data_IF_036651779054
#
_entry.id   IF_036651779054
#
_cell.length_a   1.000
_cell.length_b   1.000
_cell.length_c   1.000
_cell.angle_alpha   90.00
_cell.angle_beta   90.00
_cell.angle_gamma   90.00
#
_symmetry.space_group_name_H-M   'P 1'
#
loop_
_entity.id
_entity.type
_entity.pdbx_description
1 polymer ?
#
# COMPACT_ATOMS: atom_id res chain seq x y z
N UNK A 1 -12.90 24.88 14.34
CA UNK A 1 -11.85 24.88 15.03
C UNK A 1 -10.94 23.80 14.13
N UNK A 2 -9.85 23.66 13.62
CA UNK A 2 -9.40 22.41 13.51
C UNK A 2 -8.88 21.69 14.10
N UNK A 3 -9.50 20.45 14.62
CA UNK A 3 -8.92 19.48 15.32
C UNK A 3 -7.93 18.65 15.06
N UNK A 4 -6.72 19.04 15.92
CA UNK A 4 -5.26 17.82 15.05
C UNK A 4 -5.78 16.79 15.74
N UNK A 5 -5.52 15.43 14.45
CA UNK A 5 -6.13 14.64 14.74
C UNK A 5 -4.67 13.88 14.93
N UNK A 6 -4.48 13.19 16.07
CA UNK A 6 -3.81 12.49 16.40
C UNK A 6 -4.03 10.74 16.13
N UNK A 7 -3.09 9.76 15.53
CA UNK A 7 -3.55 8.65 15.12
C UNK A 7 -2.66 7.82 16.25
N UNK A 8 -4.21 6.51 16.59
CA UNK A 8 -3.49 5.14 17.41
C UNK A 8 -3.04 4.12 16.59
N UNK A 9 -3.54 4.11 15.03
CA UNK A 9 -2.39 3.28 14.31
C UNK A 9 -2.30 4.05 13.03
N UNK A 10 -0.77 4.09 12.94
CA UNK A 10 -0.23 4.46 11.87
C UNK A 10 0.70 3.53 11.03
N UNK A 11 0.42 3.27 9.84
CA UNK A 11 1.43 2.49 8.86
C UNK A 11 2.05 3.62 7.74
N UNK A 12 3.21 3.01 7.21
CA UNK A 12 4.06 3.42 6.06
C UNK A 12 4.24 2.49 5.37
N UNK A 13 3.64 2.92 3.57
CA UNK A 13 3.94 2.25 2.53
C UNK A 13 4.60 2.93 1.87
N UNK A 14 6.15 2.42 1.60
CA UNK A 14 7.15 3.24 1.01
C UNK A 14 6.82 1.86 0.19
N UNK A 15 6.77 3.16 -1.32
CA UNK A 15 6.78 2.40 -2.71
C UNK A 15 7.74 3.16 -4.13
N UNK A 16 8.75 2.15 -4.40
CA UNK A 16 9.54 2.40 -5.19
C UNK A 16 9.35 1.53 -6.78
N UNK A 17 9.55 1.78 -8.10
CA UNK A 17 9.94 0.70 -9.11
C UNK A 17 10.88 -0.56 -8.85
N UNK A 18 10.06 -1.41 -9.15
CA UNK A 18 11.37 -3.00 -8.47
C UNK A 18 12.71 -2.57 -9.08
N UNK A 19 12.45 -2.21 -10.31
CA UNK A 19 13.76 -1.79 -11.51
C UNK A 19 14.33 -0.43 -11.55
N UNK A 20 13.86 0.13 -10.33
CA UNK A 20 14.30 1.43 -10.68
C UNK A 20 15.68 1.79 -9.79
N UNK A 21 16.45 3.15 -10.55
CA UNK A 21 18.01 3.24 -10.29
C UNK A 21 18.11 3.21 -8.56
N UNK A 22 18.74 2.84 -8.00
CA UNK A 22 19.50 3.10 -6.55
C UNK A 22 19.06 4.58 -5.86
N UNK A 23 19.00 5.58 -6.43
CA UNK A 23 19.03 6.65 -6.13
C UNK A 23 17.41 7.13 -5.10
N UNK A 24 16.30 6.40 -5.74
CA UNK A 24 14.98 6.64 -5.02
C UNK A 24 15.15 5.61 -4.45
N UNK A 25 15.22 4.40 -4.45
CA UNK A 25 15.27 3.21 -3.44
C UNK A 25 16.22 3.75 -1.89
N UNK A 26 16.85 4.32 -2.26
CA UNK A 26 17.87 4.46 -1.09
C UNK A 26 17.00 5.74 -0.40
N UNK A 27 16.74 6.48 -0.81
CA UNK A 27 15.47 7.56 -0.23
C UNK A 27 14.19 7.07 0.04
N UNK A 28 13.85 5.99 -0.31
CA UNK A 28 12.71 5.58 -0.18
C UNK A 28 12.99 4.36 1.51
N UNK A 29 14.06 3.83 1.07
CA UNK A 29 14.47 3.54 2.46
C UNK A 29 14.54 4.09 3.69
N UNK A 30 15.14 5.34 3.19
CA UNK A 30 15.80 6.39 4.62
C UNK A 30 14.78 6.71 5.09
N UNK A 31 13.55 7.11 4.06
CA UNK A 31 11.99 7.44 4.57
C UNK A 31 11.44 6.30 5.51
N UNK A 32 11.43 5.80 5.16
CA UNK A 32 10.79 4.12 6.11
C UNK A 32 11.71 3.88 7.52
N UNK A 33 13.32 4.14 7.55
CA UNK A 33 14.04 3.67 8.44
C UNK A 33 13.47 5.39 9.41
N UNK A 34 13.45 6.67 8.67
CA UNK A 34 13.02 7.87 9.77
C UNK A 34 11.55 6.99 10.65
N UNK A 35 10.54 7.35 10.17
CA UNK A 35 9.29 6.97 10.14
C UNK A 35 9.12 5.87 11.31
N UNK A 36 9.96 4.73 11.16
CA UNK A 36 10.31 3.35 12.19
C UNK A 36 10.85 4.03 13.56
N UNK A 37 12.35 4.83 13.06
CA UNK A 37 12.83 4.88 14.48
C UNK A 37 12.11 6.00 15.12
N UNK A 38 11.67 7.26 14.54
CA UNK A 38 10.62 8.55 15.32
C UNK A 38 9.83 8.11 15.60
N UNK A 39 8.81 7.83 14.88
CA UNK A 39 7.59 7.76 14.89
C UNK A 39 7.11 5.92 15.47
N UNK A 40 7.81 5.07 15.36
CA UNK A 40 7.54 3.54 16.07
C UNK A 40 6.07 3.25 14.70
N UNK A 41 6.32 3.64 13.93
CA UNK A 41 5.57 3.68 12.76
C UNK A 41 5.44 2.08 11.88
N UNK A 42 4.68 0.97 12.15
CA UNK A 42 4.77 0.40 11.13
C UNK A 42 5.05 0.34 9.40
N UNK A 43 6.14 -0.03 9.00
CA UNK A 43 6.67 0.14 7.57
C UNK A 43 7.11 -0.78 7.05
N UNK A 44 6.28 -1.04 5.49
CA UNK A 44 5.63 -1.91 4.86
C UNK A 44 6.56 -1.08 3.29
N UNK A 45 7.77 -2.35 2.80
CA UNK A 45 8.29 -1.30 1.47
C UNK A 45 7.71 -2.48 0.05
N UNK A 46 7.29 -1.87 -0.95
CA UNK A 46 6.94 -2.51 -2.08
C UNK A 46 7.30 -2.05 -3.34
N UNK A 47 7.60 -3.00 -3.75
CA UNK A 47 8.53 -3.03 -5.21
C UNK A 47 7.61 -3.13 -6.40
N UNK A 48 7.03 -2.19 -7.05
CA UNK A 48 6.57 -1.67 -7.73
C UNK A 48 6.54 -2.56 -9.54
N UNK A 49 5.65 -4.04 -9.42
CA UNK A 49 5.96 -4.58 -10.80
C UNK A 49 5.91 -3.46 -12.24
N UNK A 50 6.84 -4.24 -12.71
CA UNK A 50 6.81 -3.99 -14.74
C UNK A 50 4.87 -4.19 -15.34
N UNK A 51 4.99 -5.09 -14.82
CA UNK A 51 3.07 -5.89 -15.49
C UNK A 51 2.02 -5.48 -14.18
N UNK A 52 0.91 -5.38 -14.58
CA UNK A 52 -0.27 -5.14 -13.50
C UNK A 52 -0.06 -3.88 -11.99
N UNK A 53 0.76 -3.28 -12.82
CA UNK A 53 1.64 -2.10 -11.44
C UNK A 53 0.29 -1.80 -10.61
N UNK A 54 -0.39 -1.32 -11.52
CA UNK A 54 -1.71 -0.42 -10.92
C UNK A 54 -2.84 -1.18 -10.04
N UNK A 55 -3.04 -2.74 -10.25
CA UNK A 55 -3.53 -3.46 -9.46
C UNK A 55 -2.83 -4.09 -8.65
N UNK A 56 -1.24 -4.46 -8.74
CA UNK A 56 -0.55 -4.44 -7.58
C UNK A 56 -0.10 -3.64 -6.32
N UNK A 57 -0.04 -2.21 -6.69
CA UNK A 57 -0.47 -1.38 -5.72
C UNK A 57 -1.66 -0.73 -5.27
N UNK A 58 -2.52 -1.44 -5.99
CA UNK A 58 -4.01 -1.09 -4.81
C UNK A 58 -3.88 -2.26 -4.18
N UNK A 59 -3.97 -3.54 -4.21
CA UNK A 59 -3.80 -4.38 -3.06
C UNK A 59 -2.67 -4.38 -2.21
N UNK A 60 -1.52 -3.95 -2.19
CA UNK A 60 -0.36 -3.18 -1.13
C UNK A 60 -1.22 -2.56 -0.24
N UNK A 61 -1.98 -1.46 -1.27
CA UNK A 61 -2.76 -0.28 0.30
C UNK A 61 -3.68 -1.34 0.53
N UNK A 62 -4.32 -1.54 0.08
CA UNK A 62 -5.45 -2.53 0.29
C UNK A 62 -5.35 -3.30 1.88
N UNK A 63 -3.88 -4.23 1.64
CA UNK A 63 -3.85 -4.84 2.99
C UNK A 63 -3.35 -4.12 3.55
N UNK A 64 -2.61 -2.75 3.71
CA UNK A 64 -2.07 -1.95 4.60
C UNK A 64 -2.98 -1.52 5.94
N UNK A 65 -3.93 -1.08 4.59
CA UNK A 65 -5.54 -0.61 5.13
C UNK A 65 -6.31 -1.67 5.98
N UNK A 66 -6.22 -2.82 5.50
CA UNK A 66 -7.42 -3.91 6.35
C UNK A 66 -6.17 -3.80 7.50
N UNK A 67 -4.82 -3.76 7.82
CA UNK A 67 -3.77 -4.17 9.25
C UNK A 67 -4.15 -3.12 9.73
N UNK A 68 -4.09 -1.54 9.62
CA UNK A 68 -4.23 -0.51 10.90
C UNK A 68 -5.88 -0.31 10.84
N UNK A 69 -6.76 -0.57 10.68
CA UNK A 69 -8.07 -1.10 10.61
C UNK A 69 -8.16 -1.61 12.29
N UNK A 70 -9.00 -0.11 12.75
CA UNK A 70 -8.97 -1.26 14.67
C UNK A 70 -9.72 0.21 14.98
N UNK A 71 -11.16 -0.36 14.72
CA UNK A 71 -12.19 0.66 14.82
C UNK A 71 -12.47 0.83 16.69
N UNK A 72 -12.34 1.71 17.17
CA UNK A 72 -13.17 3.07 17.07
C UNK A 72 -12.16 3.98 16.64
N UNK A 73 -10.14 3.40 16.96
CA UNK A 73 -9.36 4.44 17.14
C UNK A 73 -9.07 5.08 15.58
N UNK A 74 -8.57 6.30 15.42
CA UNK A 74 -8.41 6.48 14.15
C UNK A 74 -7.13 5.91 13.70
N UNK A 75 -7.43 6.08 12.55
CA UNK A 75 -6.02 5.41 11.61
C UNK A 75 -5.31 6.14 10.56
N UNK A 76 -4.31 6.26 10.22
CA UNK A 76 -3.22 7.06 9.51
C UNK A 76 -2.69 5.83 8.55
N UNK A 77 -2.46 5.83 6.94
CA UNK A 77 -1.75 5.54 6.04
C UNK A 77 -1.26 6.51 5.57
N UNK A 78 0.10 6.15 5.40
CA UNK A 78 1.41 7.27 4.83
C UNK A 78 1.34 6.19 3.59
N UNK A 79 1.60 7.01 2.47
CA UNK A 79 2.04 6.20 1.14
C UNK A 79 3.35 7.34 0.55
N UNK A 80 4.51 7.21 0.61
CA UNK A 80 5.33 7.30 0.22
C UNK A 80 5.45 7.27 -1.03
N UNK A 81 5.76 7.90 -2.01
CA UNK A 81 6.61 7.04 -3.31
C UNK A 81 7.50 8.34 -3.97
N UNK A 82 8.48 7.86 -4.67
CA UNK A 82 9.60 8.55 -4.83
C UNK A 82 9.98 8.00 -5.54
N UNK A 83 9.95 8.81 -7.06
CA UNK A 83 10.38 8.20 -8.75
C UNK A 83 10.14 8.98 -9.37
N UNK A 84 9.94 8.71 -11.04
CA UNK A 84 9.12 9.14 -11.99
C UNK A 84 7.81 9.21 -12.44
N UNK A 85 7.31 10.69 -12.93
CA UNK A 85 6.18 10.42 -13.36
C UNK A 85 6.02 11.19 -14.46
N UNK A 86 4.86 10.94 -15.34
CA UNK A 86 4.30 11.59 -16.66
C UNK A 86 3.36 12.50 -16.20
N UNK A 87 3.99 13.88 -17.19
CA UNK A 87 2.80 15.61 -17.06
C UNK A 87 1.87 14.93 -17.78
N UNK A 88 1.23 13.81 -18.71
CA UNK A 88 0.10 13.56 -18.71
C UNK A 88 -0.34 14.78 -19.64
N UNK A 89 0.36 15.38 -20.18
CA UNK A 89 -0.45 16.73 -20.94
C UNK A 89 -0.32 16.25 -22.73
N UNK A 90 0.28 15.50 -23.00
CA UNK A 90 -0.05 15.07 -24.53
C UNK A 90 -1.28 14.15 -24.69
N UNK A 91 -2.44 14.31 -23.98
CA UNK A 91 -3.20 13.74 -24.68
C UNK A 91 -4.47 14.54 -25.79
N UNK A 92 -5.01 14.03 -26.45
CA UNK A 92 -6.02 14.19 -27.15
C UNK A 92 -6.77 14.96 -26.49
N UNK A 93 -7.16 16.61 -27.10
CA UNK A 93 -8.68 17.37 -26.82
C UNK A 93 -9.92 16.29 -25.68
N UNK A 94 -9.85 15.83 -24.58
CA UNK A 94 -11.09 15.95 -24.95
C UNK A 94 -10.94 14.70 -23.64
N UNK A 95 -9.14 13.63 -23.17
CA UNK A 95 -9.53 12.75 -22.31
C UNK A 95 -8.66 13.45 -21.12
N UNK A 96 -9.51 12.90 -19.89
CA UNK A 96 -9.41 13.34 -18.30
C UNK A 96 -7.68 13.09 -17.82
N UNK A 97 -6.88 14.47 -17.77
CA UNK A 97 -6.15 14.21 -17.78
C UNK A 97 -5.51 14.24 -16.28
N UNK A 98 -4.93 13.32 -15.58
CA UNK A 98 -5.26 12.36 -13.95
C UNK A 98 -3.23 12.24 -13.55
N UNK A 99 -3.28 11.69 -12.73
CA UNK A 99 -1.50 11.60 -12.07
C UNK A 99 -1.11 10.44 -12.21
N UNK A 100 0.37 10.18 -13.60
CA UNK A 100 0.84 9.30 -13.86
C UNK A 100 2.26 8.95 -12.91
N UNK A 101 2.39 7.65 -12.63
CA UNK A 101 4.06 7.18 -12.15
C UNK A 101 4.74 6.27 -12.86
N UNK A 102 5.96 6.33 -13.14
CA UNK A 102 6.70 6.45 -14.51
C UNK A 102 7.76 5.25 -14.09
N UNK A 103 8.08 4.28 -14.22
CA UNK A 103 9.81 3.57 -13.74
C UNK A 103 10.33 4.35 -14.13
N UNK A 104 10.33 5.14 -15.43
CA UNK A 104 11.77 5.57 -16.01
C UNK A 104 11.55 6.98 -16.85
N UNK A 105 12.27 7.97 -17.12
CA UNK A 105 12.30 9.22 -17.19
C UNK A 105 11.47 9.39 -18.81
N UNK A 106 11.82 8.41 -19.38
CA UNK A 106 11.03 8.14 -20.77
C UNK A 106 10.70 6.68 -21.04
N UNK A 107 9.69 6.44 -21.35
CA UNK A 107 9.45 5.15 -21.65
C UNK A 107 8.90 4.32 -20.56
N UNK A 108 8.77 3.26 -20.75
CA UNK A 108 8.59 1.88 -20.01
C UNK A 108 7.37 1.96 -19.55
N UNK A 109 7.30 1.22 -18.42
CA UNK A 109 5.93 0.77 -17.32
C UNK A 109 5.29 2.20 -16.43
N UNK A 110 4.40 2.01 -17.06
CA UNK A 110 3.43 3.08 -16.28
C UNK A 110 2.41 2.60 -15.43
N UNK A 111 1.70 3.45 -14.22
CA UNK A 111 0.51 3.25 -13.75
C UNK A 111 -0.26 4.52 -13.62
N UNK A 112 -1.64 4.32 -13.49
CA UNK A 112 -2.66 6.19 -12.91
C UNK A 112 -3.21 6.15 -11.63
N UNK A 113 -2.10 6.64 -10.95
CA UNK A 113 -2.40 7.01 -9.32
C UNK A 113 -4.15 7.57 -9.66
N UNK A 114 -4.49 7.77 -10.58
CA UNK A 114 -5.88 8.21 -10.78
C UNK A 114 -6.71 7.61 -10.69
N UNK A 115 -6.60 6.63 -10.78
CA UNK A 115 -7.45 5.18 -11.17
C UNK A 115 -7.50 4.48 -9.81
N UNK A 116 -6.46 4.20 -9.04
CA UNK A 116 -6.30 3.93 -7.68
C UNK A 116 -7.33 5.31 -6.77
N UNK A 117 -7.07 5.83 -6.77
CA UNK A 117 -7.13 6.82 -6.11
C UNK A 117 -8.85 6.98 -5.71
N UNK A 118 -9.37 6.69 -7.18
CA UNK A 118 -11.55 6.45 -7.35
C UNK A 118 -11.51 5.07 -6.52
N UNK A 119 -10.69 3.68 -6.89
CA UNK A 119 -11.18 2.97 -6.04
C UNK A 119 -10.82 2.99 -4.21
N UNK A 120 -10.13 3.78 -3.93
CA UNK A 120 -9.70 3.88 -2.83
C UNK A 120 -10.96 4.71 -1.96
N UNK A 121 -11.03 5.67 -2.86
CA UNK A 121 -12.52 6.84 -2.46
C UNK A 121 -13.22 5.90 -1.89
N UNK A 122 -13.90 5.23 -2.76
CA UNK A 122 -15.51 4.60 -2.74
C UNK A 122 -15.09 3.88 -1.79
N UNK A 123 -13.56 3.46 -1.02
CA UNK A 123 -13.87 2.34 -0.11
C UNK A 123 -14.28 3.45 1.13
N UNK A 124 -12.83 4.16 1.27
CA UNK A 124 -13.03 5.02 2.86
C UNK A 124 -14.05 6.10 2.65
N UNK A 125 -14.94 5.97 2.42
CA UNK A 125 -16.26 6.14 2.00
C UNK A 125 -17.41 5.28 2.86
N UNK A 126 -16.83 3.50 2.92
CA UNK A 126 -17.49 2.77 4.19
C UNK A 126 -17.42 3.09 5.56
N UNK A 127 -18.17 2.45 6.21
CA UNK A 127 -18.40 2.48 7.54
C UNK A 127 -17.13 2.19 8.26
N UNK A 128 -16.15 0.73 7.72
CA UNK A 128 -15.34 0.00 7.68
C UNK A 128 -13.81 1.16 8.15
N UNK A 129 -13.95 1.87 6.94
CA UNK A 129 -12.60 3.04 6.65
C UNK A 129 -12.81 4.63 7.03
N UNK A 130 -13.86 4.76 8.07
CA UNK A 130 -14.53 6.13 8.25
C UNK A 130 -13.91 7.00 8.92
N UNK A 131 -13.03 5.83 10.14
CA UNK A 131 -11.73 6.48 11.04
C UNK A 131 -10.72 6.26 10.04
N UNK A 132 -10.47 6.18 9.00
CA UNK A 132 -9.06 6.26 8.29
C UNK A 132 -8.70 7.63 7.65
N UNK A 133 -7.21 8.04 7.57
CA UNK A 133 -7.18 8.99 6.58
C UNK A 133 -5.98 8.59 6.01
N UNK A 134 -5.41 8.76 4.55
CA UNK A 134 -4.31 8.92 3.64
C UNK A 134 -3.63 9.73 3.78
N UNK A 135 -2.46 9.67 4.21
CA UNK A 135 -1.41 10.94 3.66
C UNK A 135 -0.36 10.47 2.58
N UNK A 136 -0.27 11.42 1.78
CA UNK A 136 0.78 11.17 0.15
C UNK A 136 1.89 11.87 0.29
N UNK A 137 2.97 11.39 0.37
CA UNK A 137 4.05 12.27 0.26
C UNK A 137 5.26 11.48 -1.36
N UNK A 138 4.93 12.69 -1.91
CA UNK A 138 5.41 12.35 -3.20
C UNK A 138 6.47 13.25 -4.23
N UNK A 139 7.63 12.78 -3.94
CA UNK A 139 8.83 12.89 -4.63
C UNK A 139 9.39 12.27 -5.79
N UNK A 140 8.32 13.21 -6.68
CA UNK A 140 8.31 12.77 -8.21
C UNK A 140 8.00 14.26 -8.82
N UNK A 141 8.73 14.21 -10.23
CA UNK A 141 8.13 15.26 -11.44
C UNK A 141 6.37 15.44 -11.22
N UNK A 142 5.79 16.40 -11.52
CA UNK A 142 4.11 16.55 -11.49
C UNK A 142 3.48 16.22 -10.05
N UNK A 143 4.11 15.89 -9.41
CA UNK A 143 3.67 15.19 -8.09
C UNK A 143 2.38 15.67 -7.53
N UNK A 144 2.07 17.41 -7.45
CA UNK A 144 0.37 17.84 -7.27
C UNK A 144 -0.50 17.61 -7.78
N UNK A 145 -0.57 16.79 -9.71
CA UNK A 145 -1.38 15.99 -10.41
C UNK A 145 -2.11 14.87 -9.36
N UNK A 146 -1.55 13.98 -7.99
CA UNK A 146 -2.25 13.47 -7.42
C UNK A 146 -3.71 14.13 -7.19
N UNK A 147 -3.08 15.33 -6.43
CA UNK A 147 -5.17 15.98 -6.14
C UNK A 147 -5.57 16.07 -7.17
N UNK A 148 -5.47 15.67 -8.24
CA UNK A 148 -6.71 16.33 -9.30
C UNK A 148 -7.70 15.07 -9.08
N UNK A 149 -9.24 15.37 -8.63
CA UNK A 149 -10.33 14.21 -8.91
C UNK A 149 -10.64 14.11 -7.45
N UNK A 150 -9.87 14.83 -6.59
CA UNK A 150 -10.31 14.91 -4.90
C UNK A 150 -11.23 15.60 -5.00
N UNK A 151 -12.48 15.49 -4.69
CA UNK A 151 -13.82 15.97 -4.63
C UNK A 151 -13.69 16.40 -3.14
N UNK A 152 -14.56 17.58 -2.78
CA UNK A 152 -14.94 17.49 -1.63
C UNK A 152 -15.62 16.27 -0.57
N UNK A 153 -15.71 15.52 -1.02
CA UNK A 153 -16.12 14.46 -0.39
C UNK A 153 -14.77 13.18 0.05
N UNK A 154 -13.75 13.89 -0.58
CA UNK A 154 -12.95 12.91 -0.48
C UNK A 154 -11.97 13.56 0.52
N UNK A 155 -12.76 14.35 1.57
CA UNK A 155 -11.65 14.88 3.04
C UNK A 155 -10.31 14.01 3.61
N UNK A 156 -10.75 12.80 3.71
CA UNK A 156 -9.50 11.59 4.08
C UNK A 156 -7.88 11.71 3.39
N UNK A 157 -7.73 12.66 1.97
CA UNK A 157 -6.75 12.41 1.33
C UNK A 157 -5.59 13.95 1.69
N UNK A 158 -4.39 13.83 1.85
CA UNK A 158 -3.84 15.16 2.19
C UNK A 158 -2.89 14.64 1.47
N UNK A 159 -2.19 15.34 0.65
CA UNK A 159 -1.25 15.16 -0.27
C UNK A 159 0.17 16.54 0.03
N UNK A 160 1.77 15.70 0.45
CA UNK A 160 2.62 16.87 0.86
C UNK A 160 3.41 16.09 -0.87
N UNK A 161 3.70 17.02 -1.69
CA UNK A 161 4.42 16.98 -3.05
C UNK A 161 5.20 17.92 -3.11
N UNK A 162 6.84 17.11 -3.57
CA UNK A 162 8.04 17.69 -3.91
C UNK A 162 8.10 18.98 -5.01
N UNK A 163 7.09 18.73 -5.91
CA UNK A 163 6.75 19.83 -6.90
C UNK A 163 5.13 19.90 -7.66
N UNK A 164 5.06 21.10 -7.85
CA UNK A 164 3.75 21.70 -8.41
C UNK A 164 3.25 20.93 -9.53
N UNK A 165 2.52 21.43 -10.31
CA UNK A 165 2.08 20.69 -11.36
C UNK A 165 2.66 21.57 -12.23
N UNK A 166 2.84 20.84 -13.11
CA UNK A 166 3.80 21.14 -14.80
C UNK A 166 5.33 21.38 -14.27
N UNK A 167 5.87 20.79 -13.11
CA UNK A 167 7.38 21.28 -12.78
C UNK A 167 8.02 19.48 -12.17
N UNK A 168 9.24 20.34 -12.75
CA UNK A 168 10.53 18.83 -12.25
C UNK A 168 10.90 18.80 -11.17
N UNK A 169 11.08 17.59 -10.16
CA UNK A 169 12.24 17.74 -9.37
C UNK A 169 13.09 17.12 -9.25
N UNK A 170 14.75 17.60 -8.24
CA UNK A 170 15.87 17.11 -8.28
C UNK A 170 16.31 15.96 -8.62
N UNK A 171 16.79 14.75 -8.86
CA UNK A 171 17.66 13.64 -8.30
C UNK A 171 17.77 13.60 -7.15
N UNK A 172 17.61 12.49 -6.82
CA UNK A 172 17.63 11.85 -5.15
C UNK A 172 19.29 12.41 -5.11
N UNK A 173 19.60 12.54 -3.57
CA UNK A 173 20.82 13.47 -3.16
C UNK A 173 21.05 14.38 -1.87
N UNK A 174 21.45 15.36 -1.48
CA UNK A 174 21.97 16.03 -0.88
C UNK A 174 21.58 16.89 -1.90
N UNK A 175 19.72 17.76 -0.89
CA UNK A 175 18.83 18.61 -1.29
C UNK A 175 18.32 18.22 -2.23
N UNK A 176 17.70 17.18 -2.01
CA UNK A 176 16.46 16.49 -3.03
C UNK A 176 15.53 17.19 -1.60
N UNK A 177 13.83 16.83 -2.41
CA UNK A 177 12.87 17.04 -1.25
C UNK A 177 12.53 16.10 -0.21
N UNK A 178 13.01 14.37 -0.66
CA UNK A 178 13.09 13.79 0.39
C UNK A 178 14.03 14.31 1.50
N UNK A 179 15.48 14.57 1.40
CA UNK A 179 16.43 14.73 1.83
C UNK A 179 16.11 15.60 3.52
N UNK A 180 15.36 16.85 2.73
CA UNK A 180 14.52 17.81 3.37
C UNK A 180 13.50 17.72 4.27
N UNK A 181 12.50 16.84 3.91
CA UNK A 181 11.72 16.11 4.10
C UNK A 181 11.78 15.50 5.61
N UNK A 182 12.97 14.58 5.88
CA UNK A 182 13.87 13.88 6.74
C UNK A 182 14.14 14.52 7.77
N UNK A 183 14.94 15.86 7.05
CA UNK A 183 15.61 16.78 8.25
C UNK A 183 14.53 17.33 8.73
N UNK A 184 13.30 17.90 8.39
CA UNK A 184 12.48 19.07 9.05
C UNK A 184 11.80 17.83 9.92
N UNK A 185 11.10 16.67 9.63
CA UNK A 185 10.39 16.20 10.15
C UNK A 185 11.50 15.70 11.61
N UNK A 186 12.83 15.32 11.66
CA UNK A 186 13.43 14.81 12.79
C UNK A 186 13.34 16.13 13.73
N UNK A 187 13.89 17.32 13.01
CA UNK A 187 14.18 18.47 13.60
C UNK A 187 12.60 19.02 14.57
N UNK A 188 11.52 19.39 13.96
CA UNK A 188 10.58 19.16 14.27
C UNK A 188 9.94 18.26 15.66
N UNK A 189 9.81 17.01 15.70
CA UNK A 189 10.31 15.80 16.36
C UNK A 189 11.00 16.10 17.33
N UNK A 190 12.36 16.80 17.43
CA UNK A 190 13.42 16.51 18.27
C UNK A 190 12.68 18.50 19.28
N UNK A 191 12.08 18.54 18.32
CA UNK A 191 11.82 20.47 19.13
C UNK A 191 10.56 20.61 19.82
N UNK A 192 9.59 19.74 19.38
CA UNK A 192 8.12 19.56 19.61
C UNK A 192 7.29 18.30 20.02
N UNK A 193 8.08 17.14 19.88
CA UNK A 193 7.68 16.24 20.22
C UNK A 193 6.31 16.00 19.17
N UNK A 194 6.47 16.38 18.19
CA UNK A 194 5.07 16.28 16.73
C UNK A 194 5.66 16.71 15.78
N UNK A 195 5.14 16.95 14.56
CA UNK A 195 4.52 17.54 13.61
C UNK A 195 3.46 17.45 12.87
N UNK A 196 3.16 18.78 12.52
CA UNK A 196 1.88 18.79 11.79
C UNK A 196 2.82 18.45 10.14
N UNK A 197 1.19 18.12 9.23
CA UNK A 197 1.82 18.34 7.84
C UNK A 197 1.79 19.44 6.77
N UNK A 198 0.60 20.53 7.88
CA UNK A 198 0.83 21.72 7.46
C UNK A 198 2.16 22.73 7.99
N UNK A 199 2.49 22.34 9.55
CA UNK A 199 3.81 23.24 10.16
C UNK A 199 4.99 22.33 8.85
N UNK A 200 4.93 21.46 8.33
CA UNK A 200 5.90 20.65 7.76
C UNK A 200 6.06 21.45 6.32
N UNK A 201 5.20 21.52 5.97
CA UNK A 201 4.63 22.11 4.31
C UNK A 201 5.81 23.24 4.25
N UNK A 202 5.14 24.07 5.77
CA UNK A 202 5.89 25.74 5.73
C UNK A 202 7.27 25.83 5.96
N UNK A 203 8.11 24.37 6.94
CA UNK A 203 9.25 24.65 6.44
C UNK A 203 10.28 24.23 5.57
N UNK A 204 9.57 23.24 4.76
CA UNK A 204 10.00 22.98 3.31
C UNK A 204 9.88 23.84 2.24
N UNK A 205 9.16 24.65 2.63
CA UNK A 205 9.06 26.38 1.73
C UNK A 205 10.25 27.32 2.20
N UNK A 206 11.12 27.17 3.17
CA UNK A 206 12.06 27.92 3.38
C UNK A 206 13.22 27.93 2.45
N UNK A 207 13.47 29.18 2.40
CA UNK A 207 15.08 28.95 1.08
C UNK A 207 16.36 28.32 2.35
N UNK A 208 16.42 27.82 3.19
CA UNK A 208 17.23 27.57 3.77
C UNK A 208 17.88 25.88 3.34
N UNK A 209 16.58 24.72 2.33
CA UNK A 209 17.01 23.94 1.73
C UNK A 209 17.21 23.94 0.49
N UNK A 210 17.19 25.17 -0.15
CA UNK A 210 17.10 24.78 -1.71
C UNK A 210 16.91 23.99 -2.56
N UNK A 211 15.59 23.77 -2.37
CA UNK A 211 14.86 23.26 -3.17
C UNK A 211 14.24 24.04 -4.49
N UNK A 212 14.57 22.68 -5.50
CA UNK A 212 14.45 23.27 -6.94
C UNK A 212 13.31 23.79 -7.41
N UNK A 213 11.99 23.68 -6.01
CA UNK A 213 10.51 23.70 -6.68
C UNK A 213 10.07 23.55 -5.65
N UNK A 214 9.35 24.73 -4.94
CA UNK A 214 8.47 24.52 -4.07
C UNK A 214 7.28 24.04 -3.69
N UNK A 215 7.66 23.04 -2.62
CA UNK A 215 6.33 22.15 -2.24
C UNK A 215 5.28 22.41 -2.24
N UNK A 216 4.47 21.17 -2.89
CA UNK A 216 2.84 21.89 -2.44
C UNK A 216 2.14 20.82 -1.62
N UNK A 217 1.00 21.46 -1.01
CA UNK A 217 0.79 20.77 0.24
C UNK A 217 -1.31 20.96 -0.49
N UNK A 218 -2.04 20.03 -0.12
CA UNK A 218 -3.24 20.23 -0.80
C UNK A 218 -3.78 19.27 0.42
N UNK A 219 -4.34 19.92 1.24
CA UNK A 219 -5.22 19.44 2.72
C UNK A 219 -6.77 19.09 1.60
N UNK A 220 -7.53 18.02 2.01
CA UNK A 220 -9.12 18.79 2.25
C UNK A 220 -9.54 17.76 3.25
N UNK A 221 -8.81 18.61 4.68
CA UNK A 221 -9.62 17.62 6.29
C UNK A 221 -9.04 19.05 6.83
N UNK A 222 -9.08 18.27 8.52
CA UNK A 222 -7.96 18.94 9.41
C UNK A 222 -6.79 18.79 9.11
N UNK A 223 -6.27 18.98 9.93
CA UNK A 223 -4.48 19.44 10.12
C UNK A 223 -3.79 17.98 10.78
N UNK A 224 -3.50 17.02 9.99
CA UNK A 224 -3.16 16.08 9.98
C UNK A 224 -1.56 16.25 11.25
N UNK A 225 -1.32 15.12 12.58
CA UNK A 225 -0.47 15.69 13.09
C UNK A 225 0.29 14.31 13.53
N UNK A 226 1.37 14.16 13.57
CA UNK A 226 2.81 13.34 13.21
C UNK A 226 3.14 12.86 14.32
N UNK A 227 2.74 12.21 15.30
CA UNK A 227 3.53 12.08 16.71
C UNK A 227 4.21 10.60 17.02
N UNK A 228 5.33 10.43 17.55
CA UNK A 228 5.53 9.08 17.72
C UNK A 228 4.48 8.50 19.05
N UNK A 229 4.58 7.15 18.38
CA UNK A 229 3.65 5.91 19.38
C UNK A 229 4.30 6.10 20.55
N UNK A 230 3.27 6.31 21.73
CA UNK A 230 3.37 6.12 22.84
C UNK A 230 4.22 5.36 23.53
N UNK A 231 5.79 5.16 24.04
CA UNK A 231 6.36 3.86 24.56
C UNK A 231 5.42 3.23 25.17
N UNK A 232 4.51 2.28 25.10
CA UNK A 232 4.66 1.32 26.36
C UNK A 232 5.99 0.53 26.89
N UNK A 233 6.20 1.22 27.98
CA UNK A 233 7.47 0.79 28.80
C UNK A 233 6.58 -0.05 29.42
N UNK A 234 7.00 -1.42 28.93
CA UNK A 234 7.01 -2.76 29.51
C UNK A 234 7.75 -2.95 30.66
N UNK A 235 6.79 -3.18 32.06
CA UNK A 235 7.69 -3.08 33.27
C UNK A 235 8.93 -4.57 33.14
N UNK A 236 9.87 -4.38 33.38
CA UNK A 236 10.56 -5.26 33.62
C UNK A 236 10.40 -5.72 34.79
N UNK A 237 9.32 -7.22 34.81
CA UNK A 237 9.21 -8.21 36.04
C UNK A 237 10.63 -8.28 35.99
N UNK A 238 10.74 -8.18 37.66
CA UNK A 238 11.61 -8.08 38.50
C UNK A 238 11.29 -10.07 39.01
N UNK A 239 12.02 -10.37 38.23
CA UNK A 239 12.37 -12.22 38.17
C UNK A 239 12.48 -12.52 39.99
N UNK A 240 11.44 -12.59 40.58
CA UNK A 240 11.09 -13.48 41.71
C UNK A 240 11.05 -14.78 41.77
N UNK A 241 12.47 -15.44 41.57
CA UNK A 241 12.35 -16.83 41.68
C UNK A 241 13.00 -16.90 43.12
N UNK A 242 12.71 -17.13 44.07
CA UNK A 242 12.87 -17.24 45.40
C UNK A 242 12.66 -19.08 45.76
N UNK A 243 13.71 -20.22 45.79
CA UNK A 243 13.40 -21.00 47.09
C UNK A 243 12.18 -22.04 46.65
N UNK A 244 12.58 -23.04 46.11
CA UNK A 244 11.81 -24.22 45.89
C UNK A 244 12.97 -25.06 46.35
N UNK A 245 12.70 -25.55 47.64
CA UNK A 245 13.80 -26.82 48.68
C UNK A 245 13.99 -28.09 48.03
N UNK A 246 15.18 -28.61 47.91
CA UNK A 246 15.53 -30.16 47.28
C UNK A 246 14.57 -30.99 47.71
N UNK A 247 14.04 -31.78 47.35
CA UNK A 247 14.00 -32.93 47.83
C UNK A 247 14.20 -34.15 46.59
N UNK A 248 15.13 -35.10 47.32
CA UNK A 248 15.76 -35.87 46.91
C UNK A 248 15.07 -37.52 46.55
N UNK A 249 15.29 -38.42 45.67
CA UNK A 249 15.19 -39.72 45.24
C UNK A 249 14.36 -40.37 45.11
N UNK A 250 13.82 -41.20 44.57
CA UNK A 250 13.90 -42.49 44.31
C UNK A 250 14.29 -42.89 42.63
N UNK A 251 14.90 -44.00 42.71
CA UNK A 251 14.96 -44.67 41.32
C UNK A 251 14.15 -45.45 40.84
N UNK A 252 13.87 -45.75 39.25
CA UNK A 252 13.38 -47.13 38.58
C UNK A 252 14.10 -46.68 36.84
N UNK A 253 14.82 -46.77 36.52
CA UNK A 253 15.42 -48.00 35.58
C UNK A 253 14.73 -47.86 33.68
N UNK A 254 15.63 -48.12 33.28
CA UNK A 254 15.44 -48.13 31.93
C UNK A 254 14.91 -49.51 30.98
N UNK A 255 14.40 -50.06 29.80
CA UNK A 255 15.58 -50.20 29.10
C UNK A 255 15.31 -49.45 27.61
N UNK A 256 16.03 -48.83 27.14
CA UNK A 256 16.95 -49.22 25.85
C UNK A 256 16.46 -50.35 25.03
N UNK A 257 16.29 -49.73 23.79
CA UNK A 257 16.49 -50.11 22.24
C UNK A 257 17.08 -49.29 21.47
N UNK A 258 17.62 -49.41 20.73
CA UNK A 258 18.60 -48.55 20.07
C UNK A 258 18.50 -49.06 18.07
N UNK A 259 19.00 -48.23 17.30
CA UNK A 259 19.40 -49.07 15.92
C UNK A 259 18.10 -49.05 15.24
N UNK A 260 17.63 -48.77 13.75
CA UNK A 260 19.00 -48.25 12.36
C UNK A 260 18.90 -47.16 11.68
N UNK A 261 19.51 -46.84 11.40
CA UNK A 261 20.02 -45.90 10.25
C UNK A 261 19.49 -46.60 8.76
N UNK A 262 19.19 -45.94 7.75
CA UNK A 262 18.91 -46.45 6.07
C UNK A 262 19.90 -45.23 5.32
N UNK A 263 20.77 -45.70 3.97
CA UNK A 263 21.60 -44.95 3.80
C UNK A 263 21.31 -45.99 2.28
N UNK A 264 21.33 -44.75 1.59
CA UNK A 264 21.81 -45.29 -0.51
C UNK A 264 20.95 -45.53 -1.65
N UNK A 265 21.04 -45.19 -2.31
CA UNK A 265 20.68 -45.76 -4.08
C UNK A 265 19.43 -45.29 -4.51
N UNK A 266 19.15 -44.83 -5.45
CA UNK A 266 19.71 -44.64 -6.91
C UNK A 266 19.48 -43.39 -7.50
N UNK A 267 20.80 -43.80 -8.79
CA UNK A 267 21.09 -42.38 -9.80
C UNK A 267 20.17 -42.66 -10.92
N UNK A 268 19.99 -41.68 -11.92
CA UNK A 268 19.82 -41.30 -13.16
C UNK A 268 20.39 -42.09 -14.26
N UNK A 269 19.25 -42.04 -15.29
CA UNK A 269 19.82 -41.16 -16.67
C UNK A 269 18.80 -40.46 -17.40
N UNK A 270 19.36 -39.32 -18.21
CA UNK A 270 19.13 -38.51 -18.98
C UNK A 270 18.59 -38.86 -20.32
N UNK A 271 18.11 -38.11 -21.02
CA UNK A 271 18.20 -37.52 -22.55
C UNK A 271 17.42 -38.21 -23.16
N UNK A 272 16.63 -37.54 -24.43
CA UNK A 272 16.48 -37.38 -26.06
C UNK A 272 15.34 -36.37 -26.22
N UNK A 273 15.63 -34.98 -26.48
CA UNK A 273 16.08 -35.02 -27.89
C UNK A 273 14.61 -34.77 -28.95
N UNK A 274 15.16 -33.90 -30.17
CA UNK A 274 13.96 -33.35 -30.69
C UNK A 274 12.73 -34.15 -31.78
N UNK A 275 11.66 -33.34 -32.13
CA UNK A 275 11.59 -33.07 -33.59
C UNK A 275 10.92 -31.90 -33.66
N UNK A 276 11.44 -31.41 -34.83
CA UNK A 276 10.39 -30.59 -35.87
C UNK A 276 8.93 -30.99 -36.63
N UNK A 277 8.40 -30.22 -37.53
CA UNK A 277 8.12 -30.20 -38.50
C UNK A 277 5.76 -31.24 -38.61
N UNK A 278 5.29 -30.36 -38.81
CA UNK A 278 4.90 -30.07 -40.13
C UNK A 278 3.39 -28.69 -40.27
N UNK A 279 3.89 -28.18 -41.15
CA UNK A 279 3.01 -26.83 -41.62
C UNK A 279 1.01 -27.83 -41.78
N UNK A 280 0.07 -27.30 -41.93
CA UNK A 280 -1.20 -27.35 -42.23
C UNK A 280 -2.07 -26.27 -41.85
N UNK A 281 -1.94 -25.36 -42.99
CA UNK A 281 -3.16 -24.35 -43.65
C UNK A 281 -4.44 -25.09 -43.56
N UNK A 282 -6.05 -24.75 -43.03
CA UNK A 282 -6.96 -24.56 -43.63
C UNK A 282 -7.93 -24.15 -42.91
N UNK A 283 -9.03 -22.66 -43.37
CA UNK A 283 -10.07 -22.20 -43.38
C UNK A 283 -11.13 -22.90 -41.86
N UNK A 284 -11.84 -21.99 -41.68
CA UNK A 284 -12.82 -22.12 -40.33
C UNK A 284 -14.11 -22.23 -40.09
N UNK A 285 -14.81 -22.64 -39.17
CA UNK A 285 -16.14 -22.48 -38.78
C UNK A 285 -16.62 -22.12 -37.36
N UNK A 286 -17.43 -21.24 -37.46
CA UNK A 286 -18.11 -21.19 -36.29
C UNK A 286 -18.46 -22.30 -35.56
N UNK A 287 -18.54 -22.43 -33.91
CA UNK A 287 -18.43 -23.48 -33.52
C UNK A 287 -19.27 -23.23 -31.81
N UNK A 288 -20.75 -23.07 -31.62
CA UNK A 288 -21.37 -22.64 -30.54
C UNK A 288 -20.93 -23.61 -29.00
N UNK A 289 -20.51 -22.83 -28.30
CA UNK A 289 -20.20 -24.19 -27.23
C UNK A 289 -21.72 -23.47 -26.14
N UNK A 290 -22.40 -25.31 -25.72
CA UNK A 290 -23.47 -25.01 -25.09
C UNK A 290 -22.81 -25.37 -23.39
N UNK A 291 -23.75 -25.01 -22.95
CA UNK A 291 -23.79 -24.81 -21.28
C UNK A 291 -23.71 -26.86 -21.15
N UNK A 292 -22.91 -27.29 -20.18
CA UNK A 292 -22.69 -27.91 -19.25
C UNK A 292 -22.46 -27.98 -18.03
N UNK A 293 -24.05 -27.38 -17.60
CA UNK A 293 -24.09 -28.04 -15.62
C UNK A 293 -23.80 -29.11 -15.56
N UNK A 294 -22.47 -29.48 -14.36
CA UNK A 294 -22.44 -30.88 -13.35
C UNK A 294 -22.28 -30.19 -12.17
N UNK A 295 -23.48 -30.63 -11.41
CA UNK A 295 -23.12 -29.89 -10.20
C UNK A 295 -22.03 -30.64 -9.12
N UNK A 296 -21.48 -30.38 -8.33
CA UNK A 296 -20.83 -30.79 -7.13
C UNK A 296 -21.65 -30.05 -6.05
N UNK A 297 -22.20 -31.38 -4.68
CA UNK A 297 -22.63 -31.15 -3.36
C UNK A 297 -21.32 -31.15 -2.71
N UNK A 298 -20.74 -30.61 -1.69
CA UNK A 298 -20.18 -29.92 -0.66
C UNK A 298 -21.03 -30.44 1.15
N UNK A 299 -21.03 -31.32 1.10
CA UNK A 299 -21.35 -31.65 3.10
C UNK A 299 -20.55 -30.44 3.71
N UNK A 300 -21.69 -29.45 4.60
CA UNK A 300 -21.09 -28.54 5.51
C UNK A 300 -21.21 -29.79 6.67
N UNK A 301 -20.18 -29.82 7.19
CA UNK A 301 -19.95 -30.49 8.85
C UNK A 301 -20.39 -29.08 9.95
N UNK A 302 -20.93 -29.06 10.78
CA UNK A 302 -21.44 -28.01 11.61
C UNK A 302 -20.67 -29.05 12.96
N UNK A 303 -20.53 -27.85 13.75
CA UNK A 303 -20.53 -28.06 15.57
C UNK A 303 -19.94 -26.32 15.75
N UNK A 304 -20.68 -25.83 17.00
CA UNK A 304 -21.05 -24.89 16.88
C UNK A 304 -19.75 -23.77 17.78
N UNK A 305 -19.67 -22.57 18.05
CA UNK A 305 -19.92 -21.36 19.04
C UNK A 305 -19.59 -19.92 18.02
N UNK A 306 -20.20 -19.02 18.75
CA UNK A 306 -19.96 -17.54 18.75
C UNK A 306 -21.21 -16.91 17.30
N UNK A 307 -22.62 -16.34 17.42
CA UNK A 307 -23.48 -15.54 16.90
C UNK A 307 -23.03 -14.33 16.65
N UNK A 308 -22.73 -13.88 16.16
CA UNK A 308 -22.38 -12.57 15.30
C UNK A 308 -22.11 -11.70 14.00
N UNK A 309 -22.59 -12.99 13.13
CA UNK A 309 -22.02 -12.49 11.37
C UNK A 309 -23.18 -13.49 10.62
N UNK A 310 -24.53 -12.74 10.54
CA UNK A 310 -25.10 -13.31 9.80
C UNK A 310 -26.11 -12.19 9.61
N UNK A 311 -25.60 -11.29 8.63
CA UNK A 311 -26.49 -10.30 7.75
C UNK A 311 -25.46 -9.83 7.15
N UNK A 312 -24.91 -9.93 5.89
CA UNK A 312 -24.51 -9.47 4.69
C UNK A 312 -24.18 -10.12 3.72
N UNK A 313 -24.98 -10.82 3.01
CA UNK A 313 -24.95 -11.25 1.86
C UNK A 313 -26.40 -11.65 1.07
N UNK A 314 -26.62 -11.00 0.75
CA UNK A 314 -28.53 -10.85 -0.06
C UNK A 314 -28.10 -10.76 -1.48
N UNK A 315 -27.56 -11.31 -2.50
CA UNK A 315 -27.49 -11.01 -3.68
C UNK A 315 -28.77 -10.52 -4.53
N UNK A 316 -29.07 -9.49 -4.49
CA UNK A 316 -30.59 -9.16 -5.66
C UNK A 316 -29.81 -9.52 -6.87
N UNK A 317 -30.31 -10.46 -7.39
CA UNK A 317 -30.81 -11.13 -8.97
C UNK A 317 -31.86 -10.73 -9.23
N UNK A 318 -32.83 -9.79 -9.87
CA UNK A 318 -33.85 -9.90 -10.12
C UNK A 318 -34.38 -9.67 -12.10
N UNK A 319 -34.90 -10.08 -13.03
CA UNK A 319 -34.90 -9.94 -14.18
C UNK A 319 -35.13 -8.61 -14.69
N UNK A 320 -35.04 -8.62 -16.44
CA UNK A 320 -35.53 -7.23 -16.78
C UNK A 320 -37.05 -7.80 -17.45
N UNK A 321 -37.80 -6.78 -18.04
CA UNK A 321 -38.65 -6.47 -18.64
C UNK A 321 -38.04 -5.11 -19.68
N UNK A 322 -38.57 -5.18 -20.97
CA UNK A 322 -38.32 -4.56 -22.19
C UNK A 322 -39.54 -3.57 -22.00
N UNK A 323 -39.71 -2.43 -21.73
CA UNK A 323 -40.44 -1.16 -22.72
C UNK A 323 -39.86 -0.48 -23.20
N UNK A 324 -40.29 -0.27 -24.92
CA UNK A 324 -39.97 0.45 -25.68
C UNK A 324 -40.37 1.90 -25.45
N UNK A 325 -39.49 3.05 -25.75
CA UNK A 325 -39.09 4.44 -25.78
C UNK A 325 -38.35 5.06 -26.73
N UNK A 326 -38.98 5.49 -27.90
CA UNK A 326 -38.56 6.65 -28.99
C UNK A 326 -38.73 7.67 -28.42
N UNK A 327 -37.65 8.73 -28.51
CA UNK A 327 -38.21 10.28 -28.30
C UNK A 327 -37.96 10.57 -29.77
N UNK A 328 -38.47 11.11 -30.29
CA UNK A 328 -38.93 12.67 -31.22
C UNK A 328 -38.01 13.55 -30.75
N UNK A 329 -37.42 14.35 -31.65
CA UNK A 329 -37.34 15.89 -31.75
C UNK A 329 -37.42 16.01 -33.09
N UNK A 330 -38.17 17.30 -32.87
CA UNK A 330 -38.27 18.24 -34.12
C UNK A 330 -36.51 19.47 -33.58
#
# INVERSE_FOLDING_TARGET
MATDTTYANARVLVACWKHENSGFKIEGEAVGQMFSDVFQYDVSYFAIPSSDSQHHLLLAILACLLDIQKEPEPSLLIVYYGGHADANDNKSDGEPRGSVWAAHAKGGPTLNWSLIQRGLSSLLSTPTFAGTDILLLLDCCYAAQAGRGLSKSNLRFSILAAAAMRSKTRSPGKGSFTSALIQEIKGAVDQQGLVTVQSLHLALCDDKHDLYTTPVYISQGSSLSLSPKPRVLVPRTVSWCSTVETFQTSRLSTPDTSLTTWRDRTEIPTSLESQANMAGTFWGTTAVFGLVACGLSVLVATTPTNTWLRRALVLWVLPGTWSKYRPHWD
#
